data_IF_167798217435
#
_entry.id   IF_167798217435
#
_cell.length_a   1.000
_cell.length_b   1.000
_cell.length_c   1.000
_cell.angle_alpha   90.00
_cell.angle_beta   90.00
_cell.angle_gamma   90.00
#
_symmetry.space_group_name_H-M   'P 1'
#
loop_
_entity.id
_entity.type
_entity.pdbx_description
1 polymer ?
#
# COMPACT_ATOMS: atom_id res chain seq x y z
N UNK A 1 -19.27 -9.68 -8.15
CA UNK A 1 -18.16 -9.23 -7.01
C UNK A 1 -17.05 -10.80 -6.73
N UNK A 2 -15.83 -10.90 -6.78
CA UNK A 2 -15.27 -12.09 -6.33
C UNK A 2 -15.18 -12.40 -4.55
N UNK A 3 -15.48 -13.89 -4.63
CA UNK A 3 -15.75 -14.32 -3.37
C UNK A 3 -14.99 -14.31 -2.35
N UNK A 4 -13.53 -13.34 -2.91
CA UNK A 4 -12.29 -13.02 -1.52
C UNK A 4 -12.68 -12.02 -0.68
N UNK A 5 -13.53 -11.00 -1.53
CA UNK A 5 -13.60 -9.96 -0.76
C UNK A 5 -14.32 -9.79 0.11
N UNK A 6 -15.14 -10.63 0.80
CA UNK A 6 -16.57 -10.69 1.91
C UNK A 6 -15.56 -11.13 2.87
N UNK A 7 -14.29 -12.32 2.84
CA UNK A 7 -13.36 -12.71 3.75
C UNK A 7 -12.89 -11.50 4.44
N UNK A 8 -12.11 -10.81 3.54
CA UNK A 8 -10.89 -9.37 4.14
C UNK A 8 -11.58 -8.73 4.23
N UNK A 9 -13.27 -7.98 4.32
CA UNK A 9 -13.40 -6.76 4.50
C UNK A 9 -12.92 -6.07 5.42
N UNK A 10 -13.10 -6.69 6.89
CA UNK A 10 -12.61 -6.01 7.93
C UNK A 10 -11.44 -5.78 7.98
N UNK A 11 -10.47 -6.66 7.80
CA UNK A 11 -9.12 -6.41 7.11
C UNK A 11 -8.41 -5.12 6.47
N UNK A 12 -9.77 -5.04 5.35
CA UNK A 12 -9.56 -3.55 4.54
C UNK A 12 -10.30 -2.29 4.72
N UNK A 13 -10.88 -2.66 5.79
CA UNK A 13 -11.61 -1.28 6.73
C UNK A 13 -10.26 -1.19 7.58
N UNK A 14 -10.12 -1.76 8.41
CA UNK A 14 -8.68 -1.34 9.53
C UNK A 14 -7.51 -0.53 9.05
N UNK A 15 -7.07 -1.42 7.27
CA UNK A 15 -6.09 -0.94 6.63
C UNK A 15 -6.05 0.34 6.52
N UNK A 16 -7.57 0.87 5.75
CA UNK A 16 -8.15 2.32 5.25
C UNK A 16 -8.21 3.18 6.56
N UNK A 17 -8.35 2.61 7.57
CA UNK A 17 -8.30 3.86 8.71
C UNK A 17 -7.36 4.14 9.12
N UNK A 18 -6.45 2.77 9.21
CA UNK A 18 -4.80 3.43 9.46
C UNK A 18 -4.21 4.17 8.16
N UNK A 19 -4.46 4.15 7.19
CA UNK A 19 -3.85 4.90 5.84
C UNK A 19 -4.27 6.18 5.68
N UNK A 20 -5.35 6.55 6.20
CA UNK A 20 -6.07 7.86 6.46
C UNK A 20 -5.79 8.36 7.28
N UNK A 21 -5.20 7.60 8.48
CA UNK A 21 -4.42 8.61 9.59
C UNK A 21 -3.48 8.85 9.42
N UNK A 22 -3.01 8.86 8.67
CA UNK A 22 -1.52 8.94 8.10
C UNK A 22 -1.48 9.69 6.53
N UNK A 23 -2.19 9.82 6.27
CA UNK A 23 -2.72 10.72 4.72
C UNK A 23 -1.93 9.91 3.48
N UNK A 24 -2.26 8.90 3.51
CA UNK A 24 -1.38 7.86 2.53
C UNK A 24 -2.69 6.66 2.09
N UNK A 25 -2.58 6.31 0.99
CA UNK A 25 -3.30 5.03 0.59
C UNK A 25 -3.23 4.07 1.41
N UNK A 26 -3.68 2.98 1.03
CA UNK A 26 -4.00 1.78 2.09
C UNK A 26 -2.97 0.65 0.75
N UNK A 27 -2.81 0.98 -0.22
CA UNK A 27 -1.50 0.34 -1.23
C UNK A 27 -0.11 1.31 -0.77
N UNK A 28 -0.14 2.11 -0.43
CA UNK A 28 0.95 3.02 -0.34
C UNK A 28 1.33 2.23 1.51
N UNK A 29 0.74 2.00 1.83
CA UNK A 29 0.83 1.98 3.54
C UNK A 29 1.44 0.22 3.42
N UNK A 30 1.08 -0.73 2.94
CA UNK A 30 1.17 -2.05 2.76
C UNK A 30 2.61 -2.32 1.86
N UNK A 31 2.78 -1.23 0.71
CA UNK A 31 4.53 -1.20 0.26
C UNK A 31 5.27 -0.95 1.12
N UNK A 32 4.93 0.10 2.12
CA UNK A 32 5.96 0.71 3.30
C UNK A 32 6.28 0.01 4.15
N UNK A 33 5.01 -0.96 4.51
CA UNK A 33 5.47 -2.04 5.51
C UNK A 33 6.03 -3.00 5.19
N UNK A 34 6.18 -3.56 3.55
CA UNK A 34 6.60 -4.19 3.33
C UNK A 34 8.36 -3.85 3.18
N UNK A 35 8.67 -2.60 2.67
CA UNK A 35 10.04 -2.08 2.74
C UNK A 35 10.71 -1.71 3.81
N UNK A 36 9.89 -1.86 5.15
CA UNK A 36 10.28 -1.79 6.48
C UNK A 36 10.67 -2.36 6.67
N UNK A 37 10.78 -4.28 6.58
CA UNK A 37 11.18 -5.22 7.28
C UNK A 37 12.51 -5.83 7.00
N UNK A 38 12.52 -5.28 5.76
CA UNK A 38 14.55 -5.76 5.52
C UNK A 38 14.92 -4.83 4.14
N UNK A 39 16.05 -4.39 4.11
CA UNK A 39 16.51 -3.36 3.35
C UNK A 39 16.76 -3.92 1.89
N UNK A 40 17.14 -5.16 2.16
CA UNK A 40 16.88 -6.47 0.68
C UNK A 40 15.30 -5.69 -0.01
N UNK A 41 14.74 -6.55 0.58
CA UNK A 41 13.35 -6.07 -0.53
C UNK A 41 13.39 -5.08 -1.47
N UNK A 42 13.30 -5.14 -2.62
CA UNK A 42 12.76 -4.12 -3.73
C UNK A 42 11.68 -4.78 -4.54
N UNK A 43 10.44 -4.26 -4.32
CA UNK A 43 9.23 -3.99 -4.65
C UNK A 43 9.46 -3.77 -6.38
N UNK A 44 9.21 -4.97 -7.30
CA UNK A 44 8.82 -4.50 -8.69
C UNK A 44 7.25 -4.05 -8.91
N UNK A 45 7.37 -2.41 -9.33
CA UNK A 45 6.28 -2.19 -9.29
C UNK A 45 5.97 -1.73 -10.60
N UNK A 46 4.93 -2.70 -11.04
CA UNK A 46 4.63 -2.37 -12.96
C UNK A 46 3.18 -1.27 -13.19
N UNK A 47 3.08 -0.48 -13.41
CA UNK A 47 2.30 0.58 -14.27
C UNK A 47 2.32 0.81 -15.57
N UNK A 48 1.41 1.36 -16.07
CA UNK A 48 1.09 1.93 -17.37
C UNK A 48 0.10 3.52 -17.17
N UNK A 49 0.15 3.71 -16.02
CA UNK A 49 -0.93 4.79 -15.52
C UNK A 49 0.18 5.57 -14.99
N UNK A 50 0.35 6.97 -15.79
CA UNK A 50 1.67 7.69 -14.53
C UNK A 50 1.27 8.07 -13.47
N UNK A 51 0.12 8.67 -12.78
CA UNK A 51 -0.41 8.64 -11.77
C UNK A 51 -0.06 7.94 -10.50
N UNK A 52 -0.52 6.54 -10.84
CA UNK A 52 0.09 5.68 -10.16
C UNK A 52 1.44 5.42 -10.05
N UNK A 53 2.25 6.03 -10.85
CA UNK A 53 3.46 5.86 -11.16
C UNK A 53 4.45 6.76 -9.82
N UNK A 54 3.62 8.29 -9.78
CA UNK A 54 3.92 9.01 -9.09
C UNK A 54 3.36 8.58 -7.35
N UNK A 55 2.50 8.05 -7.15
CA UNK A 55 2.06 7.34 -5.95
C UNK A 55 2.94 6.14 -5.61
N UNK A 56 3.45 5.22 -6.31
CA UNK A 56 4.37 4.00 -6.21
C UNK A 56 5.77 4.52 -5.48
N UNK A 57 5.96 5.63 -6.27
CA UNK A 57 7.17 6.45 -5.81
C UNK A 57 7.59 7.25 -4.39
N UNK A 58 5.94 7.91 -4.09
CA UNK A 58 5.85 8.28 -2.74
C UNK A 58 6.12 7.35 -1.94
N UNK A 59 6.10 6.14 -1.72
CA UNK A 59 6.11 5.19 -1.11
C UNK A 59 7.38 4.84 -0.20
N UNK A 60 8.80 5.17 -1.02
CA UNK A 60 9.67 5.35 -0.53
C UNK A 60 10.47 6.20 0.61
N UNK A 61 9.34 7.29 0.91
CA UNK A 61 9.23 8.52 1.79
C UNK A 61 8.41 8.24 3.04
N UNK A 62 7.69 6.96 2.77
CA UNK A 62 6.62 6.90 4.04
C UNK A 62 7.10 5.93 5.19
N UNK A 63 7.60 6.09 6.55
CA UNK A 63 8.16 5.59 7.64
C UNK A 63 7.11 4.97 8.13
N UNK A 64 6.95 3.97 8.44
CA UNK A 64 6.39 2.98 9.74
C UNK A 64 6.45 2.73 10.45
#
# INVERSE_FOLDING_TARGET
>A
MPPFRVRNSHLIDTLSELAASRNVTSAQLALAWILSQDNQYVPILSTVNANRLLENIAVASIQI
#
